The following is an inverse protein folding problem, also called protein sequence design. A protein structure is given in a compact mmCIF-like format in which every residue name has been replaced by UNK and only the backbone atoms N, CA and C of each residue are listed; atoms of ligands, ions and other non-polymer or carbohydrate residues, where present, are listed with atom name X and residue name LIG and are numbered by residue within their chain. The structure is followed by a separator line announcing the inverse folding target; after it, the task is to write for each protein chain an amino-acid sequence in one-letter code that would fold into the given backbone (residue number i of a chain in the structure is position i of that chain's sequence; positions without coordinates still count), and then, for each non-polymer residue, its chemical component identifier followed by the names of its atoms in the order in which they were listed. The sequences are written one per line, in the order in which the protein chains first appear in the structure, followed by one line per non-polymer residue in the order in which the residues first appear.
data_IF_124407029686
#
_entry.id   IF_124407029686
#
_cell.length_a   1.000
_cell.length_b   1.000
_cell.length_c   1.000
_cell.angle_alpha   90.00
_cell.angle_beta   90.00
_cell.angle_gamma   90.00
#
_symmetry.space_group_name_H-M   'P 1'
#
loop_
_entity.id
_entity.type
_entity.pdbx_description
1 polymer ?
#
# COMPACT_ATOMS: atom_id res chain seq x y z
N UNK A 1 4.93 -24.72 -1.90
CA UNK A 1 5.07 -24.95 -3.55
C UNK A 1 5.12 -25.98 -4.50
N UNK A 2 5.26 -26.58 -5.71
CA UNK A 2 5.52 -27.32 -6.21
C UNK A 2 6.90 -27.42 -7.16
N UNK A 3 7.63 -28.77 -7.69
CA UNK A 3 8.60 -28.56 -8.36
C UNK A 3 9.76 -29.57 -7.69
N UNK A 4 11.24 -29.22 -8.38
CA UNK A 4 12.28 -29.45 -7.90
C UNK A 4 13.06 -28.55 -6.49
N UNK A 5 13.23 -29.60 -5.32
CA UNK A 5 13.86 -28.60 -4.47
C UNK A 5 15.59 -28.03 -4.95
N UNK A 6 15.81 -28.43 -6.26
CA UNK A 6 17.12 -27.68 -6.34
C UNK A 6 18.04 -28.16 -5.26
N UNK A 7 19.77 -27.39 -5.32
CA UNK A 7 20.28 -26.98 -4.49
C UNK A 7 20.47 -25.99 -4.55
N UNK A 8 21.59 -25.44 -3.37
CA UNK A 8 22.18 -23.80 -3.02
C UNK A 8 23.84 -23.96 -2.99
N UNK A 9 24.31 -22.92 -3.35
CA UNK A 9 25.82 -22.88 -3.15
C UNK A 9 26.15 -21.27 -2.92
N UNK A 10 26.89 -20.47 -1.57
CA UNK A 10 27.20 -19.26 -1.37
C UNK A 10 27.99 -19.01 -2.58
N UNK A 11 28.23 -19.43 -3.55
CA UNK A 11 29.20 -18.82 -4.83
C UNK A 11 28.18 -18.42 -5.79
N UNK A 12 26.89 -19.30 -6.40
CA UNK A 12 26.05 -19.05 -7.49
C UNK A 12 24.44 -18.91 -6.98
N UNK A 13 24.12 -19.20 -5.75
CA UNK A 13 22.72 -19.06 -5.40
C UNK A 13 21.95 -20.23 -5.18
N UNK A 14 20.80 -20.47 -5.36
CA UNK A 14 19.77 -21.36 -5.67
C UNK A 14 20.08 -21.69 -6.95
N UNK A 15 20.23 -23.03 -7.45
CA UNK A 15 20.05 -23.45 -9.05
C UNK A 15 18.52 -23.46 -9.49
N UNK A 16 19.24 -23.33 -10.75
CA UNK A 16 17.97 -22.77 -11.29
C UNK A 16 16.67 -23.73 -11.59
N UNK A 17 16.85 -24.63 -11.43
CA UNK A 17 15.95 -26.15 -10.63
C UNK A 17 14.69 -25.80 -9.63
N UNK A 18 15.23 -24.84 -8.70
CA UNK A 18 14.44 -24.65 -7.17
C UNK A 18 13.51 -24.03 -7.38
N UNK A 19 12.65 -24.85 -7.19
CA UNK A 19 10.96 -24.19 -7.02
C UNK A 19 10.51 -24.41 -5.85
N UNK A 20 10.85 -24.83 -4.51
CA UNK A 20 10.40 -25.17 -3.20
C UNK A 20 10.92 -24.08 -2.49
N UNK A 21 10.19 -23.47 -1.72
CA UNK A 21 9.60 -22.39 -0.67
C UNK A 21 9.96 -23.27 0.75
N UNK A 22 10.68 -23.09 1.67
CA UNK A 22 10.65 -23.74 3.01
C UNK A 22 11.56 -23.47 3.85
N UNK A 23 11.78 -23.50 4.95
CA UNK A 23 13.19 -23.73 5.74
C UNK A 23 13.89 -24.67 5.48
N UNK A 24 15.26 -24.43 5.54
CA UNK A 24 16.44 -25.16 5.13
C UNK A 24 16.36 -25.39 3.23
N UNK A 25 15.50 -24.86 2.57
CA UNK A 25 15.32 -25.28 1.16
C UNK A 25 16.18 -24.55 0.34
N UNK A 26 16.71 -24.43 -0.96
CA UNK A 26 17.78 -23.91 -1.64
C UNK A 26 16.71 -21.87 -1.33
N UNK A 27 15.77 -22.44 -1.94
CA UNK A 27 15.23 -20.22 -2.19
C UNK A 27 15.09 -20.06 -0.92
N UNK A 28 15.13 -20.56 0.10
CA UNK A 28 14.72 -19.63 1.40
C UNK A 28 16.73 -19.60 1.70
N UNK A 29 17.51 -20.44 1.61
CA UNK A 29 18.69 -19.90 1.67
C UNK A 29 19.33 -19.13 1.08
N UNK A 30 19.17 -19.25 -0.27
CA UNK A 30 19.46 -17.58 -1.19
C UNK A 30 18.65 -16.49 -0.93
N UNK A 31 17.43 -16.41 -0.29
CA UNK A 31 16.23 -15.13 0.15
C UNK A 31 17.71 -14.61 1.33
N UNK A 32 17.72 -15.73 2.28
CA UNK A 32 18.65 -15.40 3.80
C UNK A 32 20.02 -14.58 3.27
N UNK A 33 21.07 -15.35 2.06
CA UNK A 33 22.21 -15.37 1.85
C UNK A 33 22.08 -13.82 1.53
N UNK A 34 21.34 -13.71 0.00
CA UNK A 34 21.39 -12.06 -0.21
C UNK A 34 21.20 -11.10 0.52
N UNK A 35 19.93 -11.51 1.45
CA UNK A 35 19.66 -10.61 2.19
C UNK A 35 21.07 -10.24 3.09
N UNK A 36 21.53 -10.91 3.72
CA UNK A 36 22.56 -10.96 4.54
C UNK A 36 24.16 -10.21 3.80
N UNK A 37 24.47 -10.57 2.64
CA UNK A 37 25.19 -10.27 1.80
C UNK A 37 24.83 -8.57 1.34
N UNK A 38 23.50 -8.04 1.51
CA UNK A 38 23.01 -6.85 0.89
C UNK A 38 23.34 -6.29 2.45
N UNK A 39 23.35 -6.33 3.54
CA UNK A 39 23.25 -6.04 4.47
C UNK A 39 24.66 -5.39 4.73
N UNK A 40 25.45 -6.65 5.14
CA UNK A 40 27.20 -6.60 5.39
C UNK A 40 27.60 -5.62 4.20
N UNK A 41 27.38 -5.41 3.13
CA UNK A 41 27.98 -5.04 1.98
C UNK A 41 28.30 -3.03 2.59
N UNK A 42 27.08 -2.54 3.69
CA UNK A 42 27.18 -1.03 4.44
C UNK A 42 26.36 -1.67 5.53
N UNK A 43 27.20 -1.16 6.33
CA UNK A 43 26.66 -0.71 8.03
C UNK A 43 25.39 -0.12 8.16
N UNK A 44 25.45 1.15 7.49
CA UNK A 44 24.30 2.00 7.08
C UNK A 44 22.93 0.98 6.52
N UNK A 45 23.32 0.26 5.59
CA UNK A 45 22.04 -0.12 5.09
C UNK A 45 21.43 -0.89 5.91
N UNK A 46 19.68 -0.51 5.73
CA UNK A 46 19.00 -1.35 6.24
C UNK A 46 17.58 -1.77 5.94
N UNK A 47 17.11 -3.15 6.14
CA UNK A 47 16.09 -3.67 6.09
C UNK A 47 14.79 -3.22 6.32
N UNK A 48 14.02 -2.57 5.10
CA UNK A 48 12.94 -1.81 5.06
C UNK A 48 11.66 -2.98 5.43
N UNK A 49 11.65 -3.69 4.25
CA UNK A 49 10.46 -4.66 4.20
C UNK A 49 10.98 -6.01 3.45
N UNK A 50 10.31 -6.91 3.71
CA UNK A 50 10.27 -8.24 2.30
C UNK A 50 8.64 -7.71 2.05
N UNK A 51 9.05 -7.87 0.48
CA UNK A 51 7.64 -7.77 -0.61
C UNK A 51 7.69 -9.49 -1.20
N UNK A 52 6.86 -9.56 -0.49
CA UNK A 52 6.25 -11.33 -1.41
C UNK A 52 4.79 -11.56 -1.56
N UNK A 53 5.41 -12.05 -3.03
CA UNK A 53 4.07 -12.38 -4.06
C UNK A 53 4.62 -13.67 -4.11
N UNK A 54 3.11 -14.85 -3.25
CA UNK A 54 3.15 -15.91 -3.78
C UNK A 54 2.27 -16.96 -3.36
N UNK A 55 1.74 -17.53 -3.84
CA UNK A 55 0.62 -18.85 -3.54
C UNK A 55 -0.08 -19.49 -4.42
N UNK A 56 0.07 -19.25 -5.76
CA UNK A 56 -0.42 -19.81 -7.33
C UNK A 56 -0.34 -21.13 -7.01
N UNK A 57 0.57 -22.20 -7.03
CA UNK A 57 1.02 -23.02 -7.51
C UNK A 57 1.07 -23.69 -6.13
N UNK A 58 0.57 -23.15 -4.95
CA UNK A 58 0.37 -23.85 -3.30
C UNK A 58 -1.38 -24.40 -3.74
N UNK A 59 -2.32 -23.15 -4.33
CA UNK A 59 -3.51 -23.32 -4.42
C UNK A 59 -3.57 -24.83 -5.45
N UNK A 60 -2.80 -25.18 -6.55
CA UNK A 60 -3.09 -26.90 -7.03
C UNK A 60 -2.82 -27.54 -6.77
N UNK A 61 -1.95 -27.70 -4.93
CA UNK A 61 -1.55 -29.15 -4.59
C UNK A 61 -2.98 -29.42 -3.50
N UNK A 62 -2.58 -30.74 -3.61
CA UNK A 62 -3.71 -31.01 -2.72
C UNK A 62 -3.27 -31.12 -1.10
N UNK A 63 -2.06 -30.35 -0.85
CA UNK A 63 -1.70 -29.92 0.38
C UNK A 63 -1.88 -28.72 0.87
N UNK A 64 -2.86 -27.50 -0.13
CA UNK A 64 -2.94 -25.93 -0.12
C UNK A 64 -2.59 -25.86 1.11
N UNK A 65 -3.73 -26.32 2.18
CA UNK A 65 -4.28 -26.26 3.58
C UNK A 65 -3.20 -26.27 4.81
N UNK A 66 -1.78 -26.62 4.03
CA UNK A 66 -0.29 -26.71 4.89
C UNK A 66 0.62 -25.50 4.55
N UNK A 67 0.00 -24.74 3.33
CA UNK A 67 0.64 -23.30 2.79
C UNK A 67 0.64 -22.34 4.04
N UNK A 68 -0.27 -22.00 4.61
CA UNK A 68 -0.49 -21.22 5.86
C UNK A 68 0.92 -21.22 7.26
N UNK A 69 0.85 -22.28 7.48
CA UNK A 69 1.69 -22.68 8.46
C UNK A 69 3.32 -22.86 7.97
N UNK A 70 3.73 -23.06 7.00
CA UNK A 70 5.00 -23.64 6.31
C UNK A 70 5.17 -22.22 6.03
N UNK A 71 4.02 -20.71 5.68
CA UNK A 71 4.69 -19.55 5.38
C UNK A 71 5.23 -19.01 6.63
N UNK A 72 4.41 -19.26 7.89
CA UNK A 72 4.51 -18.48 8.86
C UNK A 72 5.86 -19.46 9.41
N UNK A 73 6.13 -20.59 9.47
CA UNK A 73 6.95 -21.11 9.91
C UNK A 73 8.78 -20.49 9.23
N UNK A 74 8.82 -20.34 7.95
CA UNK A 74 9.44 -19.91 7.06
C UNK A 74 9.80 -18.32 7.53
N UNK A 75 8.77 -17.40 7.93
CA UNK A 75 8.61 -15.92 8.54
C UNK A 75 9.93 -15.97 9.62
N UNK A 76 9.00 -16.81 10.85
CA UNK A 76 10.36 -16.91 11.92
C UNK A 76 11.23 -17.22 11.90
N UNK A 77 11.77 -18.29 11.31
CA UNK A 77 12.95 -18.75 10.97
C UNK A 77 13.59 -17.48 10.33
N UNK A 78 13.35 -16.77 9.38
CA UNK A 78 14.25 -15.82 8.82
C UNK A 78 14.51 -14.72 9.60
N UNK A 79 13.52 -14.56 10.32
CA UNK A 79 13.52 -13.44 11.64
C UNK A 79 14.94 -13.95 12.59
N UNK A 80 14.49 -14.86 12.70
CA UNK A 80 15.62 -15.43 13.56
C UNK A 80 16.87 -15.64 13.30
N UNK A 81 17.23 -16.14 11.93
CA UNK A 81 18.64 -15.92 11.16
C UNK A 81 19.13 -15.14 10.95
N UNK A 82 18.13 -13.99 11.10
CA UNK A 82 18.85 -12.38 11.14
C UNK A 82 19.39 -11.47 11.81
N UNK A 83 18.88 -12.18 14.00
CA UNK A 83 18.62 -11.65 14.57
C UNK A 83 20.15 -11.11 14.83
N UNK A 84 21.62 -11.74 14.41
CA UNK A 84 22.97 -10.83 14.27
C UNK A 84 22.92 -9.73 13.64
N UNK A 85 21.78 -8.99 12.58
CA UNK A 85 21.91 -7.79 11.87
C UNK A 85 21.15 -7.33 12.54
N UNK A 86 20.45 -7.49 13.19
CA UNK A 86 18.74 -6.78 13.67
C UNK A 86 19.29 -5.00 14.03
N UNK A 87 20.08 -4.78 14.33
CA UNK A 87 20.76 -2.75 14.58
C UNK A 87 20.48 -2.77 12.96
N UNK A 88 20.60 -3.11 11.64
CA UNK A 88 20.32 -3.17 10.23
C UNK A 88 18.90 -3.33 9.56
N UNK A 89 17.89 -3.47 11.01
CA UNK A 89 16.31 -4.28 10.89
C UNK A 89 16.11 -2.82 11.02
N UNK A 90 14.78 -2.76 9.73
CA UNK A 90 13.39 -1.42 10.52
C UNK A 90 13.41 -1.66 11.62
N UNK A 91 13.38 -0.90 12.81
CA UNK A 91 13.10 -0.39 14.20
C UNK A 91 14.01 -1.23 15.06
N UNK A 92 15.09 -1.54 14.51
CA UNK A 92 16.27 -2.38 15.30
C UNK A 92 16.09 -4.10 15.32
N UNK A 93 14.88 -4.27 14.89
CA UNK A 93 14.86 -6.07 15.22
C UNK A 93 14.09 -6.30 13.80
N UNK A 94 14.77 -7.86 13.49
CA UNK A 94 13.97 -8.51 12.55
C UNK A 94 13.03 -8.97 12.74
N UNK A 95 12.21 -8.63 13.78
CA UNK A 95 10.58 -8.88 14.71
C UNK A 95 9.85 -7.76 13.42
N UNK A 96 10.65 -6.82 13.89
CA UNK A 96 9.62 -5.33 13.02
C UNK A 96 9.81 -5.03 11.69
N UNK A 97 10.60 -6.03 11.02
CA UNK A 97 10.41 -6.08 9.62
C UNK A 97 9.67 -6.37 8.91
N UNK A 98 8.48 -5.62 8.24
CA UNK A 98 7.49 -6.13 7.58
C UNK A 98 7.64 -7.11 6.48
N UNK A 99 6.42 -7.96 6.37
CA UNK A 99 5.86 -8.79 5.51
C UNK A 99 5.39 -8.68 4.55
N UNK A 100 4.94 -7.26 3.62
CA UNK A 100 4.40 -6.80 2.71
C UNK A 100 3.38 -8.08 1.32
N UNK A 101 2.89 -8.73 1.87
CA UNK A 101 2.48 -9.71 1.08
C UNK A 101 1.22 -9.64 0.17
N UNK A 102 1.91 -9.14 -1.10
CA UNK A 102 0.86 -9.25 -2.42
C UNK A 102 0.18 -10.26 -2.81
N UNK A 103 -1.13 -9.22 -3.36
CA UNK A 103 -2.36 -10.77 -4.06
C UNK A 103 -1.69 -10.98 -5.06
N UNK A 104 -2.81 -11.81 -5.59
CA UNK A 104 -2.61 -12.90 -6.97
C UNK A 104 -3.86 -12.02 -7.97
N UNK A 105 -3.81 -12.66 -9.16
CA UNK A 105 -4.36 -11.99 -10.23
C UNK A 105 -6.00 -12.48 -10.13
N UNK A 106 -7.06 -12.07 -10.44
CA UNK A 106 -8.14 -12.11 -10.52
C UNK A 106 -8.42 -13.43 -10.84
N UNK A 107 -7.47 -14.41 -11.74
CA UNK A 107 -7.99 -15.58 -12.65
C UNK A 107 -7.69 -16.84 -11.40
N UNK A 108 -6.58 -16.99 -10.51
CA UNK A 108 -6.16 -17.43 -9.79
C UNK A 108 -7.53 -18.02 -9.27
N UNK A 109 -8.28 -16.53 -8.53
CA UNK A 109 -9.21 -16.38 -7.15
C UNK A 109 -10.67 -16.96 -8.20
N UNK A 110 -10.85 -16.72 -9.68
CA UNK A 110 -11.53 -17.39 -9.97
C UNK A 110 -11.24 -18.81 -10.29
N UNK A 111 -10.47 -19.36 -10.78
CA UNK A 111 -10.07 -20.89 -10.33
C UNK A 111 -10.10 -21.74 -9.55
N UNK A 112 -9.40 -20.63 -8.23
CA UNK A 112 -9.15 -21.83 -7.27
C UNK A 112 -9.38 -20.61 -5.78
N UNK A 113 -11.31 -20.56 -6.09
CA UNK A 113 -11.77 -19.82 -5.33
C UNK A 113 -11.71 -20.35 -3.16
N UNK A 114 -11.78 -21.67 -3.18
CA UNK A 114 -11.96 -22.28 -2.09
C UNK A 114 -10.26 -22.12 -1.53
N UNK A 115 -9.31 -22.74 -2.25
CA UNK A 115 -8.02 -22.63 -2.31
C UNK A 115 -7.01 -21.33 -1.89
N UNK A 116 -7.77 -20.05 -2.43
CA UNK A 116 -7.50 -18.47 -2.25
C UNK A 116 -7.68 -17.94 -1.07
N UNK A 117 -9.03 -18.47 -0.64
CA UNK A 117 -9.13 -18.14 0.57
C UNK A 117 -8.43 -18.83 1.76
N UNK A 118 -7.90 -19.74 1.56
CA UNK A 118 -6.66 -20.30 2.35
C UNK A 118 -5.45 -20.17 2.48
N UNK A 119 -5.37 -19.99 1.55
CA UNK A 119 -3.64 -19.55 1.02
C UNK A 119 -3.60 -18.19 1.42
N UNK A 120 -4.13 -17.38 0.43
CA UNK A 120 -4.30 -15.61 0.55
C UNK A 120 -5.46 -14.68 1.76
N UNK A 121 -5.91 -15.73 2.42
CA UNK A 121 -6.51 -15.31 3.29
C UNK A 121 -5.72 -15.61 4.40
N UNK A 122 -4.83 -16.28 4.59
CA UNK A 122 -4.02 -16.40 5.93
C UNK A 122 -3.20 -15.44 5.48
N UNK A 123 -3.02 -14.43 4.69
CA UNK A 123 -1.81 -13.18 4.71
C UNK A 123 -2.38 -12.13 5.72
N UNK A 124 -3.68 -11.86 6.01
CA UNK A 124 -4.43 -10.95 6.47
C UNK A 124 -5.06 -11.52 7.86
N UNK A 125 -5.11 -10.18 8.60
CA UNK A 125 -4.99 -9.64 9.81
C UNK A 125 -3.92 -10.38 10.38
N UNK A 126 -2.91 -10.25 10.21
CA UNK A 126 -1.49 -10.77 10.63
C UNK A 126 -0.97 -9.48 11.03
N UNK A 127 -1.18 -8.32 11.37
CA UNK A 127 -0.63 -6.79 11.53
C UNK A 127 0.34 -7.36 12.79
N UNK A 128 -0.11 -7.60 13.77
CA UNK A 128 0.48 -7.68 14.94
C UNK A 128 1.83 -8.89 14.60
N UNK A 129 1.86 -9.66 13.50
CA UNK A 129 3.02 -10.65 13.08
C UNK A 129 3.56 -9.83 12.23
N UNK A 130 3.33 -8.38 11.78
CA UNK A 130 4.42 -7.88 11.22
C UNK A 130 3.86 -8.28 9.41
N UNK A 131 2.91 -8.78 9.32
CA UNK A 131 2.49 -8.88 8.06
C UNK A 131 1.44 -8.52 7.52
N UNK A 132 1.11 -7.90 6.57
CA UNK A 132 0.19 -7.08 5.58
C UNK A 132 -0.08 -7.48 4.32
N UNK A 133 -1.23 -7.75 4.39
CA UNK A 133 -1.65 -8.15 2.73
C UNK A 133 -2.16 -7.08 1.87
N UNK A 134 -1.76 -6.88 0.52
CA UNK A 134 -2.07 -5.85 -0.15
C UNK A 134 -2.89 -6.65 -0.96
N UNK A 135 -4.13 -5.85 -1.25
CA UNK A 135 -5.23 -6.38 -2.54
C UNK A 135 -4.46 -5.87 -4.12
N UNK A 136 -4.34 -6.73 -4.88
CA UNK A 136 -4.19 -6.47 -6.39
C UNK A 136 -5.36 -6.79 -7.68
N UNK A 137 -6.20 -7.64 -6.62
CA UNK A 137 -7.43 -8.23 -7.64
C UNK A 137 -7.90 -7.11 -8.60
N UNK A 138 -8.47 -6.09 -8.00
CA UNK A 138 -8.97 -4.74 -8.90
C UNK A 138 -8.38 -3.46 -8.15
N UNK A 139 -9.01 -2.53 -9.11
CA UNK A 139 -8.81 -1.16 -8.89
C UNK A 139 -9.67 -0.52 -8.09
N UNK A 140 -9.51 1.35 -7.76
CA UNK A 140 -10.44 1.85 -6.99
C UNK A 140 -11.84 1.90 -7.36
N UNK A 141 -12.22 1.57 -8.60
CA UNK A 141 -13.20 1.52 -9.22
C UNK A 141 -14.00 0.04 -9.33
N UNK A 142 -13.24 -0.75 -9.15
CA UNK A 142 -13.82 -2.43 -8.90
C UNK A 142 -13.41 -3.21 -10.28
N UNK A 143 -12.50 -2.28 -10.93
CA UNK A 143 -11.47 -2.91 -12.62
C UNK A 143 -10.71 -3.89 -11.97
N UNK A 144 -10.87 -5.01 -12.47
CA UNK A 144 -9.70 -6.45 -12.33
C UNK A 144 -8.46 -5.26 -12.77
N UNK A 145 -7.44 -5.72 -12.25
CA UNK A 145 -6.06 -5.36 -12.58
C UNK A 145 -5.47 -5.60 -13.81
N UNK A 146 -4.84 -5.18 -14.81
CA UNK A 146 -4.68 -6.05 -16.05
C UNK A 146 -3.90 -7.06 -15.68
N UNK A 147 -3.71 -7.88 -16.95
CA UNK A 147 -3.19 -9.21 -16.74
C UNK A 147 -2.66 -9.14 -18.24
N UNK A 148 -1.40 -10.41 -18.33
CA UNK A 148 -1.17 -10.33 -19.87
C UNK A 148 -2.16 -11.70 -21.13
N UNK A 149 -3.13 -10.90 -20.46
CA UNK A 149 -3.90 -11.48 -21.82
C UNK A 149 -4.44 -9.91 -22.73
N UNK A 150 -4.44 -10.41 -23.60
CA UNK A 150 -4.28 -9.68 -24.78
C UNK A 150 -5.56 -8.29 -24.52
N UNK A 151 -6.67 -8.39 -24.48
CA UNK A 151 -7.58 -7.78 -24.26
C UNK A 151 -7.56 -6.59 -22.96
N UNK A 152 -6.50 -7.22 -22.02
CA UNK A 152 -6.46 -6.00 -20.25
C UNK A 152 -5.30 -5.27 -20.99
N UNK A 153 -3.93 -5.70 -21.82
CA UNK A 153 -3.16 -5.18 -22.16
C UNK A 153 -2.70 -4.79 -23.54
N UNK A 154 -3.19 -3.64 -23.81
CA UNK A 154 -3.25 -3.03 -25.33
C UNK A 154 -1.85 -2.56 -25.63
N UNK A 155 -1.30 -2.44 -26.84
CA UNK A 155 -0.89 -1.78 -27.32
C UNK A 155 -1.34 0.26 -26.84
N UNK A 156 -0.20 0.42 -26.16
CA UNK A 156 0.08 2.36 -26.68
C UNK A 156 1.06 2.62 -27.12
N UNK A 157 0.91 3.22 -28.91
CA UNK A 157 1.34 3.40 -29.20
C UNK A 157 2.24 4.81 -28.99
N UNK A 158 1.15 5.53 -28.92
CA UNK A 158 1.92 7.23 -28.15
C UNK A 158 3.16 7.19 -27.13
N UNK A 159 3.09 5.89 -26.43
CA UNK A 159 4.07 5.78 -25.32
C UNK A 159 4.87 5.29 -25.92
N UNK A 160 4.98 4.14 -26.74
CA UNK A 160 6.06 3.21 -27.55
C UNK A 160 5.84 1.95 -26.93
N UNK A 161 4.71 1.79 -25.93
CA UNK A 161 4.46 0.60 -25.62
C UNK A 161 3.57 -0.28 -26.21
N UNK A 162 3.95 -1.78 -26.31
CA UNK A 162 3.67 -2.47 -27.12
C UNK A 162 3.45 -4.05 -25.99
N UNK A 163 1.73 -3.96 -25.76
CA UNK A 163 1.34 -4.94 -25.02
C UNK A 163 2.07 -6.44 -25.34
N UNK A 164 0.97 -7.09 -24.36
CA UNK A 164 1.09 -8.56 -24.54
C UNK A 164 0.82 -9.60 -25.63
N UNK A 165 -0.55 -8.50 -26.47
CA UNK A 165 -0.87 -9.07 -28.15
C UNK A 165 -0.06 -9.46 -28.88
N UNK A 166 1.40 -8.55 -28.43
CA UNK A 166 2.40 -9.02 -29.70
C UNK A 166 2.95 -10.63 -29.44
N UNK A 167 2.89 -11.18 -28.19
CA UNK A 167 3.81 -12.30 -27.90
C UNK A 167 2.91 -13.39 -28.44
N UNK A 168 3.83 -14.29 -28.87
CA UNK A 168 3.36 -15.82 -29.41
C UNK A 168 3.88 -17.09 -27.90
N UNK A 169 3.35 -18.05 -28.54
CA UNK A 169 3.90 -19.62 -27.87
C UNK A 169 5.60 -19.96 -28.06
N UNK A 170 6.09 -18.47 -29.00
CA UNK A 170 7.73 -18.72 -28.88
C UNK A 170 8.21 -17.77 -28.12
N UNK A 171 7.45 -17.11 -27.74
CA UNK A 171 8.15 -16.00 -26.43
C UNK A 171 7.40 -15.33 -25.40
N UNK A 172 6.07 -16.22 -25.00
CA UNK A 172 4.91 -15.43 -23.96
C UNK A 172 5.85 -17.18 -22.99
N UNK A 173 5.25 -16.46 -21.42
CA UNK A 173 6.35 -17.00 -20.44
C UNK A 173 5.05 -18.47 -20.20
N UNK A 174 3.59 -17.89 -20.68
CA UNK A 174 3.05 -19.06 -19.92
C UNK A 174 1.76 -19.15 -21.51
N UNK A 175 0.82 -20.42 -21.64
CA UNK A 175 -0.47 -20.23 -22.49
C UNK A 175 -1.45 -19.67 -21.82
N UNK A 176 -1.61 -19.80 -20.38
CA UNK A 176 -2.89 -19.77 -19.72
C UNK A 176 -2.47 -18.08 -19.05
N UNK A 177 -2.52 -17.04 -20.50
CA UNK A 177 -2.34 -15.65 -20.08
C UNK A 177 -2.61 -14.75 -19.33
N UNK A 178 -3.89 -14.79 -18.52
CA UNK A 178 -4.39 -13.94 -17.50
C UNK A 178 -3.73 -14.60 -15.95
N UNK A 179 -3.09 -15.93 -15.92
CA UNK A 179 -2.25 -15.73 -14.57
C UNK A 179 -0.95 -14.82 -14.14
N UNK A 180 -0.89 -13.87 -14.93
CA UNK A 180 0.47 -13.26 -14.46
C UNK A 180 -0.79 -11.52 -15.20
N UNK A 181 -0.33 -10.87 -13.53
CA UNK A 181 -0.25 -9.51 -14.27
C UNK A 181 0.68 -8.89 -15.38
N UNK A 182 0.05 -7.95 -16.02
CA UNK A 182 0.38 -7.27 -17.20
C UNK A 182 1.96 -6.19 -16.80
N UNK A 183 2.72 -6.01 -17.68
CA UNK A 183 3.24 -5.03 -17.57
C UNK A 183 3.24 -3.43 -17.03
N UNK A 184 2.09 -3.44 -17.68
CA UNK A 184 1.87 -1.70 -17.21
C UNK A 184 1.06 -1.81 -16.06
N UNK A 185 0.32 -3.09 -15.73
CA UNK A 185 0.02 -3.19 -13.88
C UNK A 185 1.44 -2.90 -13.50
N UNK A 186 2.46 -3.42 -13.52
CA UNK A 186 3.65 -4.01 -12.59
C UNK A 186 4.28 -2.32 -12.28
N UNK A 187 4.00 -1.52 -13.30
CA UNK A 187 4.56 -0.20 -13.53
C UNK A 187 3.43 0.83 -12.88
N UNK A 188 2.18 0.43 -12.90
CA UNK A 188 1.04 1.59 -11.82
C UNK A 188 1.00 0.37 -10.81
N UNK A 189 -0.14 0.60 -10.39
CA UNK A 189 -0.76 -0.09 -9.78
C UNK A 189 -0.67 -1.15 -8.61
N UNK A 190 0.46 -2.23 -8.85
CA UNK A 190 0.95 -2.90 -8.21
C UNK A 190 2.24 -2.41 -7.31
N UNK A 191 3.12 -1.65 -7.97
CA UNK A 191 3.80 -1.13 -7.20
C UNK A 191 3.48 0.32 -6.71
N UNK A 192 2.91 1.00 -6.60
CA UNK A 192 2.20 1.47 -5.59
C UNK A 192 1.58 1.72 -4.97
N UNK A 193 0.63 0.42 -4.47
CA UNK A 193 -0.01 -0.43 -3.45
C UNK A 193 1.06 -0.94 -2.60
N UNK A 194 2.31 -1.86 -3.24
CA UNK A 194 3.55 -1.92 -2.43
C UNK A 194 4.14 -0.71 -1.61
N UNK A 195 4.59 0.22 -2.71
CA UNK A 195 5.02 0.89 -1.84
C UNK A 195 4.36 2.24 -0.56
N UNK A 196 2.88 2.00 -1.03
CA UNK A 196 1.91 2.88 -0.11
C UNK A 196 2.06 1.79 0.87
N UNK A 197 2.14 0.18 1.05
CA UNK A 197 1.99 -0.32 2.06
C UNK A 197 3.39 0.07 3.23
N UNK A 198 4.66 -0.06 2.44
CA UNK A 198 5.71 -0.17 3.18
C UNK A 198 6.03 1.34 3.74
N UNK A 199 5.43 2.15 3.00
CA UNK A 199 5.68 4.08 3.42
C UNK A 199 4.79 3.61 5.03
N UNK A 200 3.42 3.28 4.70
CA UNK A 200 2.38 3.44 5.92
C UNK A 200 3.15 2.39 7.15
N UNK A 201 4.01 1.99 6.81
CA UNK A 201 3.92 0.54 8.15
C UNK A 201 5.87 0.62 8.44
N UNK A 202 6.98 0.88 7.71
CA UNK A 202 8.06 1.18 7.43
C UNK A 202 8.74 2.51 7.58
N UNK A 203 8.27 3.11 6.58
CA UNK A 203 8.53 4.50 5.53
C UNK A 203 7.84 5.52 6.08
N UNK A 204 7.58 5.84 7.21
CA UNK A 204 7.11 6.80 8.22
C UNK A 204 7.64 7.62 8.78
N UNK A 205 8.70 6.66 9.47
CA UNK A 205 10.02 7.08 10.25
C UNK A 205 10.42 8.26 10.09
N UNK A 206 10.98 9.25 11.04
CA UNK A 206 11.46 10.33 11.31
C UNK A 206 13.14 9.90 10.77
N UNK A 207 13.56 9.04 11.09
CA UNK A 207 15.11 8.63 10.17
C UNK A 207 15.25 8.34 8.65
N UNK A 208 13.46 7.76 8.40
CA UNK A 208 13.54 6.94 7.12
C UNK A 208 13.19 8.68 6.52
N UNK A 209 12.65 9.35 6.72
CA UNK A 209 12.01 10.50 5.89
C UNK A 209 13.01 11.88 5.41
N UNK A 210 13.88 11.99 7.05
CA UNK A 210 14.96 13.17 6.72
C UNK A 210 16.51 12.46 6.26
N UNK A 211 16.43 11.41 5.56
CA UNK A 211 17.45 10.38 5.14
C UNK A 211 18.66 10.36 5.86
N UNK A 212 18.62 10.43 7.31
CA UNK A 212 19.26 10.24 8.28
C UNK A 212 19.76 8.78 8.77
N UNK A 213 20.49 8.39 9.62
CA UNK A 213 20.66 6.93 9.61
C UNK A 213 19.84 6.83 11.16
N UNK A 214 18.84 5.97 11.21
CA UNK A 214 18.12 5.83 12.34
C UNK A 214 19.23 5.84 13.43
N UNK A 215 19.25 6.17 14.60
CA UNK A 215 19.28 6.36 16.35
C UNK A 215 19.29 5.08 16.69
N UNK A 216 20.28 4.07 16.67
CA UNK A 216 20.21 3.04 17.12
C UNK A 216 21.01 3.19 18.94
N UNK A 217 19.88 3.03 19.97
CA UNK A 217 20.08 3.05 20.73
C UNK A 217 20.65 2.20 21.29
N UNK A 218 21.56 1.44 21.59
CA UNK A 218 21.78 0.09 22.49
C UNK A 218 21.23 -0.02 23.79
N UNK A 219 20.27 -1.08 23.65
CA UNK A 219 19.51 -0.87 25.31
C UNK A 219 20.32 -1.46 26.50
N UNK A 220 20.59 -0.56 27.18
CA UNK A 220 21.21 -1.42 28.76
C UNK A 220 19.87 -1.85 29.18
N UNK A 221 19.83 -3.04 29.95
CA UNK A 221 19.17 -3.63 30.68
C UNK A 221 19.15 -2.75 32.44
N UNK A 222 17.30 -2.73 32.33
CA UNK A 222 16.72 -2.54 33.83
C UNK A 222 16.56 -1.14 33.84
N UNK A 223 15.11 -0.86 34.02
CA UNK A 223 14.46 0.17 34.42
C UNK A 223 13.88 1.05 33.45
N UNK A 224 12.55 0.98 33.08
CA UNK A 224 11.58 1.77 32.84
C UNK A 224 12.08 2.47 31.81
N UNK A 225 12.86 2.65 30.24
CA UNK A 225 12.05 3.66 28.85
C UNK A 225 10.63 4.90 29.29
N UNK A 226 11.12 5.68 29.17
CA UNK A 226 10.37 6.53 29.03
C UNK A 226 10.83 7.02 27.64
N UNK A 227 9.62 5.81 26.43
CA UNK A 227 9.72 5.89 25.43
C UNK A 227 9.41 7.28 24.82
N UNK A 228 10.00 7.02 23.50
CA UNK A 228 9.49 7.71 22.67
C UNK A 228 7.77 7.55 22.50
N UNK A 229 7.42 8.59 22.30
CA UNK A 229 5.39 9.24 23.06
C UNK A 229 5.12 7.60 22.15
N UNK A 230 4.36 7.33 22.52
CA UNK A 230 2.97 6.14 21.63
C UNK A 230 2.16 6.94 20.48
N UNK A 231 2.86 7.14 19.81
CA UNK A 231 1.74 7.53 19.05
C UNK A 231 2.38 7.32 17.49
N UNK A 232 2.37 5.80 17.44
CA UNK A 232 2.50 5.76 15.50
C UNK A 232 1.18 4.96 15.46
N UNK A 233 -0.19 5.53 16.05
CA UNK A 233 -1.44 5.12 15.30
C UNK A 233 -1.71 6.10 14.01
N UNK A 234 -2.56 4.94 13.29
CA UNK A 234 -2.75 5.91 12.09
C UNK A 234 -3.67 6.81 12.33
N UNK A 235 -3.66 8.02 12.32
CA UNK A 235 -4.54 9.26 12.69
C UNK A 235 -5.78 8.68 11.73
N UNK A 236 -6.70 8.37 11.68
CA UNK A 236 -7.72 8.34 10.35
C UNK A 236 -9.17 9.61 10.95
N UNK A 237 -9.40 10.29 10.08
CA UNK A 237 -10.26 11.45 10.13
C UNK A 237 -11.51 11.09 9.24
N UNK A 238 -12.07 10.79 9.01
CA UNK A 238 -13.03 10.03 8.38
C UNK A 238 -15.07 10.23 8.23
N UNK A 239 -15.64 10.44 7.35
CA UNK A 239 -16.86 10.53 7.13
C UNK A 239 -17.50 9.35 6.46
N UNK A 240 -17.99 8.31 7.26
CA UNK A 240 -18.35 6.57 6.74
C UNK A 240 -19.95 6.74 6.49
N UNK A 241 -20.72 6.49 5.66
CA UNK A 241 -22.39 6.15 5.21
C UNK A 241 -22.00 5.29 6.79
N UNK A 242 -21.25 4.12 6.72
CA UNK A 242 -21.32 3.34 7.81
C UNK A 242 -20.94 2.97 9.17
N UNK A 243 -20.41 4.95 9.19
CA UNK A 243 -19.99 4.71 10.87
C UNK A 243 -21.46 5.79 11.32
N UNK A 244 -22.44 6.06 10.73
CA UNK A 244 -23.57 6.27 11.30
C UNK A 244 -23.68 7.77 10.82
N UNK A 245 -24.12 9.13 11.35
CA UNK A 245 -24.58 10.07 10.83
C UNK A 245 -23.22 10.79 11.35
N UNK A 246 -23.39 11.90 10.32
CA UNK A 246 -21.86 12.75 10.44
C UNK A 246 -21.93 13.54 11.44
N UNK A 247 -22.96 14.55 12.15
CA UNK A 247 -22.68 14.51 13.28
C UNK A 247 -22.19 13.94 14.92
N UNK A 248 -22.43 12.46 14.83
CA UNK A 248 -22.23 11.69 15.52
C UNK A 248 -20.63 10.99 15.54
N UNK A 249 -20.23 11.48 13.76
CA UNK A 249 -18.64 11.16 13.66
C UNK A 249 -17.79 12.75 13.91
N UNK A 250 -18.44 13.80 14.85
CA UNK A 250 -18.03 15.00 14.65
C UNK A 250 -17.65 15.91 13.65
N UNK A 251 -18.64 16.46 12.78
CA UNK A 251 -18.91 16.63 11.38
C UNK A 251 -19.75 17.75 11.61
N UNK A 252 -19.71 18.84 11.05
CA UNK A 252 -20.92 20.39 11.85
C UNK A 252 -21.30 20.82 9.97
N UNK A 253 -22.29 20.90 9.70
CA UNK A 253 -22.64 21.32 8.15
C UNK A 253 -23.46 23.00 8.51
N UNK A 254 -23.01 24.05 7.85
CA UNK A 254 -23.57 25.19 7.76
C UNK A 254 -23.82 25.73 6.13
N UNK A 255 -25.44 26.22 6.52
CA UNK A 255 -25.65 26.56 5.60
C UNK A 255 -26.17 25.55 3.96
N UNK A 256 -26.81 24.47 4.72
CA UNK A 256 -26.85 22.79 4.01
C UNK A 256 -27.64 22.25 5.03
N UNK A 257 -28.48 20.87 4.65
CA UNK A 257 -28.43 19.62 5.10
C UNK A 257 -27.57 18.52 4.64
N UNK A 258 -27.48 18.19 5.85
CA UNK A 258 -26.48 16.08 5.44
C UNK A 258 -27.41 15.66 5.75
N UNK A 259 -27.82 14.27 4.82
CA UNK A 259 -28.58 13.05 5.33
C UNK A 259 -28.05 11.95 4.85
N UNK A 260 -27.89 11.19 5.81
CA UNK A 260 -27.72 9.48 5.32
C UNK A 260 -28.98 8.61 4.50
N UNK A 261 -28.66 8.28 3.30
CA UNK A 261 -29.46 7.93 2.63
C UNK A 261 -29.12 6.62 1.59
N UNK A 262 -29.31 5.54 1.33
CA UNK A 262 -28.54 4.50 0.51
C UNK A 262 -27.28 4.38 0.38
N UNK A 263 -26.36 4.52 1.70
CA UNK A 263 -25.39 4.59 2.12
C UNK A 263 -24.72 5.39 1.18
N UNK A 264 -25.41 6.92 1.03
CA UNK A 264 -24.72 7.43 0.68
C UNK A 264 -24.56 9.34 1.79
N UNK A 265 -24.18 10.14 1.92
CA UNK A 265 -24.16 11.12 2.67
C UNK A 265 -25.06 12.26 1.09
N UNK A 266 -26.06 12.85 1.15
CA UNK A 266 -26.60 13.52 0.58
C UNK A 266 -26.75 14.69 1.29
N UNK A 267 -25.96 15.91 0.37
CA UNK A 267 -26.11 17.28 0.78
C UNK A 267 -26.47 18.51 0.17
N UNK A 268 -27.43 18.88 0.43
CA UNK A 268 -28.03 20.06 -0.05
C UNK A 268 -27.64 21.46 0.20
N UNK A 269 -27.85 22.27 -0.21
CA UNK A 269 -27.16 23.83 -0.02
C UNK A 269 -28.50 24.42 0.14
N UNK A 270 -28.43 25.35 0.83
CA UNK A 270 -29.49 26.47 1.32
C UNK A 270 -29.39 27.57 0.00
N UNK A 271 -30.07 28.03 -0.38
CA UNK A 271 -30.55 29.00 -1.76
C UNK A 271 -29.39 30.03 -1.41
N UNK A 272 -28.91 30.53 -2.68
CA UNK A 272 -27.73 31.76 -2.37
C UNK A 272 -27.07 32.01 -0.96
N UNK A 273 -26.74 30.83 -0.38
CA UNK A 273 -25.70 30.21 0.33
C UNK A 273 -24.88 29.56 -0.03
N UNK A 274 -23.37 29.62 0.19
CA UNK A 274 -22.34 28.87 0.46
C UNK A 274 -22.23 27.77 1.43
N UNK A 275 -22.55 26.86 1.08
CA UNK A 275 -22.45 25.99 2.65
C UNK A 275 -21.13 25.04 3.16
N UNK A 276 -20.76 24.88 3.89
CA UNK A 276 -19.52 24.05 4.61
C UNK A 276 -19.95 22.69 5.50
N UNK A 277 -19.32 21.64 5.19
CA UNK A 277 -19.04 20.70 6.30
C UNK A 277 -17.84 20.68 6.76
N UNK A 278 -17.56 20.89 8.43
CA UNK A 278 -16.20 20.97 8.62
C UNK A 278 -16.44 20.18 10.06
N UNK A 279 -14.92 19.33 10.05
CA UNK A 279 -14.72 18.71 11.60
C UNK A 279 -12.97 19.34 11.45
N UNK A 280 -12.51 19.40 12.77
CA UNK A 280 -11.20 20.23 13.24
C UNK A 280 -10.49 18.82 13.36
N UNK A 281 -9.16 19.10 12.69
CA UNK A 281 -8.11 18.35 12.73
C UNK A 281 -6.90 19.29 13.42
N UNK A 282 -6.36 18.19 14.70
CA UNK A 282 -5.93 18.51 15.68
C UNK A 282 -4.33 18.41 15.64
N UNK A 283 -3.58 17.67 14.53
CA UNK A 283 -2.54 17.65 13.65
C UNK A 283 -2.20 17.41 12.58
N UNK A 284 -3.15 18.86 11.64
CA UNK A 284 -3.20 18.82 10.65
C UNK A 284 -1.79 18.75 9.93
N UNK A 285 -0.60 19.85 10.55
CA UNK A 285 0.92 19.94 10.11
C UNK A 285 1.76 18.49 10.08
N UNK A 286 1.23 17.71 10.96
CA UNK A 286 1.94 16.00 10.50
C UNK A 286 1.74 15.74 9.28
N UNK A 287 1.09 16.03 8.75
CA UNK A 287 0.79 15.52 7.50
C UNK A 287 2.21 15.72 6.49
N UNK A 288 2.67 17.08 6.86
CA UNK A 288 3.90 17.64 5.95
C UNK A 288 5.01 17.07 6.50
N UNK A 289 5.30 16.28 7.98
CA UNK A 289 6.20 15.63 8.49
C UNK A 289 6.15 13.98 8.33
N UNK A 290 4.59 13.36 8.33
CA UNK A 290 4.49 12.22 8.04
C UNK A 290 4.35 11.44 6.77
N UNK A 291 3.71 12.49 6.22
CA UNK A 291 2.96 11.85 4.59
C UNK A 291 1.46 11.49 5.14
N UNK A 292 0.52 11.53 3.83
CA UNK A 292 -0.75 10.92 4.36
C UNK A 292 -1.46 11.57 3.18
N UNK A 293 -2.82 11.04 2.94
CA UNK A 293 -3.65 11.16 1.76
C UNK A 293 -5.18 11.55 2.22
N UNK A 294 -5.31 12.46 1.70
CA UNK A 294 -6.81 12.53 1.77
C UNK A 294 -7.36 11.87 0.82
N UNK A 295 -8.22 11.43 0.44
CA UNK A 295 -9.52 10.88 0.13
C UNK A 295 -11.21 11.09 -0.31
N UNK A 296 -11.77 11.37 -0.85
CA UNK A 296 -13.31 12.13 -1.10
C UNK A 296 -14.00 11.15 -2.39
N UNK A 297 -14.88 10.16 -2.34
CA UNK A 297 -15.66 9.98 -2.97
C UNK A 297 -16.83 10.41 -3.16
N UNK A 298 -16.82 11.24 -4.38
CA UNK A 298 -18.52 11.99 -4.56
C UNK A 298 -19.07 12.01 -6.32
N UNK A 299 -20.17 12.82 -5.83
CA UNK A 299 -20.69 12.22 -7.21
C UNK A 299 -21.48 13.51 -6.97
N UNK A 300 -21.97 14.41 -8.23
CA UNK A 300 -22.39 16.04 -8.85
C UNK A 300 -23.52 15.65 -9.66
N UNK A 301 -24.71 16.20 -8.82
CA UNK A 301 -25.92 16.06 -9.75
C UNK A 301 -26.39 17.29 -10.01
N UNK A 302 -27.09 17.45 -11.30
CA UNK A 302 -27.80 18.30 -11.86
C UNK A 302 -27.36 18.78 -13.66
N UNK A 303 -27.56 19.49 -14.05
CA UNK A 303 -27.34 19.55 -15.44
C UNK A 303 -26.09 20.11 -15.05
N UNK A 304 -25.18 20.00 -16.47
CA UNK A 304 -23.80 20.57 -16.85
C UNK A 304 -23.75 22.04 -17.32
N UNK A 305 -23.67 22.82 -16.20
CA UNK A 305 -23.40 24.24 -16.79
C UNK A 305 -22.03 24.75 -16.43
N UNK A 306 -21.37 25.27 -17.87
CA UNK A 306 -20.44 25.81 -18.09
C UNK A 306 -20.04 26.77 -16.97
N UNK A 307 -18.33 26.62 -16.27
CA UNK A 307 -18.26 27.48 -15.05
C UNK A 307 -18.83 27.28 -13.60
N UNK A 308 -19.62 26.28 -13.71
CA UNK A 308 -19.90 26.02 -12.05
C UNK A 308 -18.93 25.15 -11.25
N UNK A 309 -19.15 25.69 -10.06
CA UNK A 309 -18.57 25.54 -8.59
C UNK A 309 -18.97 23.88 -8.11
N UNK A 310 -18.02 23.11 -8.44
CA UNK A 310 -18.38 21.61 -7.29
C UNK A 310 -18.32 21.66 -6.05
N UNK A 311 -17.32 20.63 -5.71
CA UNK A 311 -16.62 20.56 -4.50
C UNK A 311 -15.16 21.11 -4.09
N UNK A 312 -15.24 21.78 -3.43
CA UNK A 312 -14.29 22.20 -2.42
C UNK A 312 -13.14 21.22 -1.33
N UNK A 313 -12.38 20.82 -1.07
CA UNK A 313 -11.75 20.45 -0.17
C UNK A 313 -10.37 21.49 -0.01
N UNK A 314 -10.68 22.18 1.40
CA UNK A 314 -9.77 22.98 2.71
C UNK A 314 -9.22 22.32 3.45
N UNK A 315 -7.92 22.27 3.73
CA UNK A 315 -7.28 22.08 4.64
C UNK A 315 -6.23 23.55 5.53
N UNK A 316 -6.86 23.88 6.29
CA UNK A 316 -6.42 25.12 6.71
C UNK A 316 -5.83 24.62 8.10
N UNK A 317 -4.54 25.32 8.44
CA UNK A 317 -3.78 25.09 9.28
C UNK A 317 -3.23 26.69 10.11
N UNK A 318 -3.55 26.67 10.97
CA UNK A 318 -2.94 28.30 11.94
C UNK A 318 -1.88 27.76 12.86
N UNK A 319 -1.05 26.81 12.85
CA UNK A 319 -0.17 26.08 13.58
C UNK A 319 1.00 26.67 13.28
N UNK A 320 2.08 27.24 13.77
CA UNK A 320 3.43 27.46 13.04
C UNK A 320 4.16 25.75 12.16
N UNK A 321 4.69 25.92 10.73
CA UNK A 321 4.73 25.11 10.23
C UNK A 321 6.24 24.86 11.03
N UNK A 322 6.83 23.41 10.65
CA UNK A 322 8.09 23.01 10.99
C UNK A 322 9.39 24.23 10.45
N UNK A 323 10.52 24.03 11.09
CA UNK A 323 11.32 24.87 10.49
C UNK A 323 12.32 24.65 9.04
N UNK A 324 12.27 23.48 8.93
CA UNK A 324 12.29 22.57 7.55
C UNK A 324 11.41 22.98 6.75
N UNK A 325 10.48 22.87 6.47
CA UNK A 325 9.46 23.47 5.69
C UNK A 325 8.94 25.38 5.53
N UNK A 326 9.63 25.83 4.23
CA UNK A 326 8.86 26.54 3.54
C UNK A 326 7.64 26.52 2.51
N UNK A 327 6.50 27.11 2.87
CA UNK A 327 5.65 27.56 1.90
C UNK A 327 6.20 28.97 1.23
N UNK A 328 6.18 29.03 -0.24
CA UNK A 328 6.12 29.79 -1.01
C UNK A 328 4.85 30.66 -1.19
N UNK A 329 5.00 31.93 -1.37
CA UNK A 329 3.90 32.82 -2.04
C UNK A 329 3.06 33.89 -0.71
N UNK A 330 1.98 34.31 -1.46
CA UNK A 330 1.20 35.28 -0.04
C UNK A 330 -0.25 34.66 0.16
N UNK A 331 -0.12 34.82 1.37
CA UNK A 331 -1.77 34.62 1.79
C UNK A 331 -1.37 33.37 3.04
N UNK A 332 -2.67 32.76 3.25
CA UNK A 332 -2.36 31.91 4.58
C UNK A 332 -2.18 30.89 4.32
N UNK A 333 -1.40 29.62 5.26
CA UNK A 333 -0.70 28.38 4.79
C UNK A 333 -2.06 27.15 4.48
N UNK A 334 -2.65 26.92 3.56
CA UNK A 334 -3.51 25.79 3.41
C UNK A 334 -2.19 24.23 2.95
N UNK A 335 -2.43 23.33 3.40
CA UNK A 335 -2.04 22.47 2.95
C UNK A 335 -2.84 21.38 2.22
N UNK A 336 -3.81 21.94 2.09
CA UNK A 336 -4.85 21.74 0.53
C UNK A 336 -5.61 22.92 0.21
N UNK A 337 -5.79 22.93 -0.58
CA UNK A 337 -6.48 23.89 -1.39
C UNK A 337 -6.85 23.58 -2.81
N UNK A 338 -7.82 22.64 -3.25
CA UNK A 338 -8.75 22.30 -3.96
C UNK A 338 -10.02 22.06 -4.44
N UNK A 339 -10.47 22.77 -5.55
CA UNK A 339 -11.80 22.28 -5.81
C UNK A 339 -12.21 21.89 -7.67
N UNK A 340 -13.12 21.51 -7.30
CA UNK A 340 -13.71 21.13 -9.05
C UNK A 340 -14.44 22.37 -9.24
N UNK A 341 -14.34 22.48 -10.61
CA UNK A 341 -14.85 23.16 -11.58
C UNK A 341 -15.61 23.04 -12.90
N UNK A 342 -16.82 22.72 -13.86
CA UNK A 342 -16.93 22.40 -14.76
C UNK A 342 -16.46 23.60 -15.54
N UNK A 343 -15.24 23.16 -16.93
CA UNK A 343 -15.24 23.96 -17.92
C UNK A 343 -14.92 23.42 -19.34
N UNK A 344 -15.62 23.91 -20.14
CA UNK A 344 -15.53 22.76 -21.49
C UNK A 344 -15.87 21.51 -21.47
N UNK A 345 -17.18 21.42 -20.97
CA UNK A 345 -17.73 19.99 -20.66
C UNK A 345 -17.48 18.98 -19.80
N UNK A 346 -16.32 19.25 -19.08
CA UNK A 346 -15.56 18.61 -18.24
C UNK A 346 -15.43 18.80 -16.59
N UNK A 347 -15.54 18.04 -15.76
CA UNK A 347 -14.92 18.34 -14.54
C UNK A 347 -14.06 18.32 -14.72
N UNK A 348 -13.30 19.81 -14.24
CA UNK A 348 -11.84 19.69 -14.05
C UNK A 348 -11.28 20.19 -12.03
N UNK A 349 -10.27 18.99 -11.79
CA UNK A 349 -9.70 19.57 -10.18
C UNK A 349 -9.16 21.12 -10.52
N UNK A 350 -8.86 21.80 -9.68
CA UNK A 350 -8.67 23.37 -9.60
C UNK A 350 -7.84 23.45 -8.43
N UNK A 351 -6.46 23.80 -7.94
CA UNK A 351 -5.84 24.69 -7.21
C UNK A 351 -6.15 25.87 -7.65
N UNK A 352 -6.52 26.14 -5.63
CA UNK A 352 -7.12 27.21 -5.50
C UNK A 352 -6.03 28.60 -4.86
#
# INVERSE_FOLDING_TARGET
TQGTEGTFSESTGASQDSARWGVGKPLYQDLLFRTKAALQKNPKNVLLAICWMQGEFDMTNASYAQQPAAFLAMVQQFRADLAGLAAQCHGGSPASVPWICGDTTYAWKQEHGTQYEVVYGAYKGKESQQIYFVPFMTDGSGVNTPTNNPSEDPDIAGSGYYGSASRTNKNWVSSNRPTHFSSWARRGIIPDRMATAILNVAGRTLAFISGKAPEIKPSPGGDTPSGPSEDASVRTISLLPTAGDAAAQGWSIKNGGIQLSEGVFKITKQSNKAWSLTRPVDDAVSLLTRGGRLSCKFRLSGALTNNQFGLGIYLYTDVALPDVVAMTGTGNPFLMSFFTQTTDGKLNLMHH
#
